data_IF_209199932185
#
_entry.id   IF_209199932185
#
_cell.length_a   1.000
_cell.length_b   1.000
_cell.length_c   1.000
_cell.angle_alpha   90.00
_cell.angle_beta   90.00
_cell.angle_gamma   90.00
#
_symmetry.space_group_name_H-M   'P 1'
#
loop_
_entity.id
_entity.type
_entity.pdbx_description
1 polymer ?
#
# COMPACT_ATOMS: atom_id res chain seq x y z
N UNK A 1 6.41 14.40 5.61
CA UNK A 1 7.13 15.61 4.73
C UNK A 1 8.46 16.18 5.02
N UNK A 2 8.65 16.20 6.54
CA UNK A 2 9.89 16.51 7.08
C UNK A 2 11.18 15.69 6.50
N UNK A 3 11.37 14.45 6.51
CA UNK A 3 11.65 13.70 6.40
C UNK A 3 12.46 14.07 4.69
N UNK A 4 11.65 13.87 3.76
CA UNK A 4 11.49 13.84 2.20
C UNK A 4 11.99 15.62 1.96
N UNK A 5 11.71 16.44 2.62
CA UNK A 5 12.84 17.34 2.57
C UNK A 5 14.40 17.71 3.21
N UNK A 6 14.28 16.89 4.45
CA UNK A 6 15.84 16.58 4.79
C UNK A 6 16.65 16.00 3.81
N UNK A 7 15.76 15.26 3.10
CA UNK A 7 16.41 14.25 2.12
C UNK A 7 16.72 15.07 0.65
N UNK A 8 16.22 15.95 0.26
CA UNK A 8 16.23 16.73 -0.75
C UNK A 8 15.22 16.13 -2.09
N UNK A 9 13.82 15.19 -1.08
CA UNK A 9 13.18 14.25 -2.15
C UNK A 9 11.67 14.69 -2.62
N UNK A 10 11.75 16.11 -2.16
CA UNK A 10 10.59 16.87 -1.78
C UNK A 10 9.66 16.66 -3.75
N UNK A 11 10.39 16.87 -4.35
CA UNK A 11 9.81 16.38 -5.89
C UNK A 11 9.06 15.35 -6.42
N UNK A 12 9.24 14.46 -5.53
CA UNK A 12 8.62 13.00 -5.27
C UNK A 12 7.18 13.21 -4.46
N UNK A 13 5.88 12.70 -5.10
CA UNK A 13 5.01 12.00 -4.27
C UNK A 13 4.90 10.77 -3.33
N UNK A 14 5.90 10.16 -4.05
CA UNK A 14 6.25 9.00 -3.25
C UNK A 14 6.93 9.05 -1.89
N UNK A 15 8.19 9.95 -2.46
CA UNK A 15 8.77 9.90 -1.17
C UNK A 15 8.19 11.13 -0.40
N UNK A 16 7.51 12.01 -1.13
CA UNK A 16 5.98 12.71 0.03
C UNK A 16 5.13 11.40 1.06
N UNK A 17 4.62 10.82 0.49
CA UNK A 17 3.75 9.99 1.20
C UNK A 17 4.58 8.81 1.93
N UNK A 18 5.68 8.50 1.50
CA UNK A 18 6.64 7.52 2.51
C UNK A 18 6.76 8.57 3.46
N UNK A 19 7.73 9.50 3.54
CA UNK A 19 8.08 10.58 4.48
C UNK A 19 6.92 11.18 5.44
N UNK A 20 5.48 11.28 5.26
CA UNK A 20 4.22 11.71 5.94
C UNK A 20 4.07 10.32 6.47
N UNK A 21 4.07 9.29 6.24
CA UNK A 21 3.07 8.27 6.81
C UNK A 21 4.03 7.43 7.65
N UNK A 22 5.08 6.56 6.86
CA UNK A 22 6.05 5.84 7.99
C UNK A 22 6.51 7.05 8.98
N UNK A 23 6.69 8.42 8.67
CA UNK A 23 7.19 9.06 9.65
C UNK A 23 6.02 9.26 10.74
N UNK A 24 5.22 9.44 10.31
CA UNK A 24 4.18 9.57 11.32
C UNK A 24 3.61 8.30 12.36
N UNK A 25 3.42 7.32 11.63
CA UNK A 25 3.74 5.61 12.23
C UNK A 25 5.26 5.50 13.07
N UNK A 26 6.32 6.09 12.95
CA UNK A 26 7.22 6.04 13.71
C UNK A 26 7.29 6.85 15.33
N UNK A 27 6.25 7.32 15.16
CA UNK A 27 6.02 8.26 16.49
C UNK A 27 5.04 7.72 17.63
N UNK A 28 4.54 6.40 16.79
CA UNK A 28 3.51 5.98 17.80
C UNK A 28 4.36 4.67 18.54
N UNK A 29 4.19 4.04 19.22
CA UNK A 29 4.69 3.30 20.41
C UNK A 29 5.25 2.18 19.40
N UNK A 30 6.38 1.36 19.87
CA UNK A 30 7.11 0.19 19.12
C UNK A 30 6.32 -0.72 18.69
N UNK A 31 5.49 -1.20 19.56
CA UNK A 31 4.68 -2.46 19.50
C UNK A 31 3.84 -2.21 18.40
N UNK A 32 3.06 -0.96 18.56
CA UNK A 32 2.19 -0.37 17.36
C UNK A 32 2.71 -0.54 15.62
N UNK A 33 4.12 0.44 15.58
CA UNK A 33 4.97 0.26 14.31
C UNK A 33 4.89 -1.27 14.18
N UNK A 34 5.79 -1.79 14.94
CA UNK A 34 5.84 -3.51 14.46
C UNK A 34 4.68 -4.45 14.56
N UNK A 35 3.68 -4.07 14.66
CA UNK A 35 2.46 -4.81 14.50
C UNK A 35 1.44 -4.39 13.21
N UNK A 36 2.19 -3.06 12.79
CA UNK A 36 1.50 -2.51 11.32
C UNK A 36 2.04 -3.15 10.48
N UNK A 37 3.64 -3.21 10.26
CA UNK A 37 4.56 -4.01 9.01
C UNK A 37 4.55 -5.58 9.52
N UNK A 38 3.88 -5.68 10.38
CA UNK A 38 3.99 -7.32 10.89
C UNK A 38 2.37 -7.59 9.82
N UNK A 39 1.81 -6.77 9.45
CA UNK A 39 0.25 -7.09 8.26
C UNK A 39 0.92 -7.64 7.23
N UNK A 40 2.60 -7.04 6.56
CA UNK A 40 2.52 -7.25 5.21
C UNK A 40 2.72 -9.27 4.91
N UNK A 41 2.47 -9.33 4.02
CA UNK A 41 2.64 -10.78 3.45
C UNK A 41 3.37 -11.47 2.54
N UNK A 42 3.93 -12.71 2.55
CA UNK A 42 4.29 -13.20 1.54
C UNK A 42 3.89 -13.63 0.94
N UNK A 43 4.28 -14.47 -0.71
CA UNK A 43 3.08 -14.81 -1.87
C UNK A 43 2.50 -15.95 -1.36
N UNK A 44 3.39 -17.27 -0.21
CA UNK A 44 2.43 -18.15 0.10
C UNK A 44 1.12 -17.35 1.34
N UNK A 45 1.18 -16.25 1.45
CA UNK A 45 0.15 -15.72 2.42
C UNK A 45 0.91 -15.39 3.63
N UNK A 46 2.31 -15.58 4.29
CA UNK A 46 2.92 -15.80 5.28
C UNK A 46 2.45 -14.56 5.92
N UNK A 47 2.12 -14.06 6.89
CA UNK A 47 2.40 -12.38 7.62
C UNK A 47 3.79 -12.60 8.16
N UNK A 48 4.80 -11.31 7.76
CA UNK A 48 6.21 -10.79 8.22
C UNK A 48 5.90 -11.26 9.90
N UNK A 49 4.86 -10.66 10.55
CA UNK A 49 4.97 -11.09 12.18
C UNK A 49 6.00 -12.17 12.27
N UNK A 50 5.56 -13.06 11.46
CA UNK A 50 6.17 -14.50 12.44
C UNK A 50 7.72 -14.37 12.00
N UNK A 51 8.05 -13.75 11.41
CA UNK A 51 9.96 -13.57 10.74
C UNK A 51 10.20 -12.98 11.63
N UNK A 52 9.65 -11.37 12.04
CA UNK A 52 10.21 -10.67 13.33
C UNK A 52 9.82 -11.38 14.49
N UNK A 53 9.25 -12.28 14.92
CA UNK A 53 9.14 -13.15 16.26
C UNK A 53 9.22 -12.27 17.34
N UNK A 54 10.05 -12.58 18.29
CA UNK A 54 10.11 -11.88 19.41
C UNK A 54 10.30 -10.31 19.42
N UNK A 55 10.62 -9.62 18.11
CA UNK A 55 11.13 -8.27 18.03
C UNK A 55 10.11 -7.57 19.24
N UNK A 56 10.25 -6.63 19.40
CA UNK A 56 9.49 -5.96 20.45
C UNK A 56 9.59 -4.09 20.56
N UNK A 57 11.32 -4.15 19.75
CA UNK A 57 11.54 -2.34 20.29
C UNK A 57 12.26 -2.67 18.40
N UNK A 58 11.80 -0.76 18.19
CA UNK A 58 12.07 -0.13 16.87
C UNK A 58 13.48 0.09 17.09
N UNK A 59 14.75 -0.52 17.05
CA UNK A 59 16.15 0.22 17.13
C UNK A 59 16.47 1.65 16.13
N UNK A 60 16.09 1.50 15.06
CA UNK A 60 16.36 2.15 13.94
C UNK A 60 15.15 2.36 12.55
N UNK A 61 15.04 3.69 12.41
CA UNK A 61 13.85 4.17 10.92
C UNK A 61 15.26 5.04 10.09
N UNK A 62 15.39 4.61 8.97
CA UNK A 62 16.34 4.99 8.51
C UNK A 62 15.68 5.49 6.79
N UNK A 63 15.59 7.01 6.93
CA UNK A 63 14.88 7.08 5.62
C UNK A 63 16.01 7.68 4.26
N UNK A 64 15.99 6.75 3.12
CA UNK A 64 16.69 6.97 1.98
C UNK A 64 18.49 6.35 2.57
N UNK A 65 18.41 5.14 3.23
CA UNK A 65 19.90 5.55 3.62
C UNK A 65 20.91 5.25 2.92
N UNK A 66 21.65 5.69 2.44
CA UNK A 66 23.17 6.00 1.19
C UNK A 66 24.05 5.13 1.68
N UNK A 67 24.64 4.64 2.49
CA UNK A 67 25.34 3.76 2.67
C UNK A 67 25.08 1.86 2.40
N UNK A 68 23.61 1.91 1.56
CA UNK A 68 23.15 0.86 1.15
C UNK A 68 24.26 0.24 -0.13
N UNK A 69 24.83 -0.94 0.17
CA UNK A 69 25.99 -0.99 -1.30
C UNK A 69 24.94 -1.06 -2.83
N UNK A 70 23.70 -0.95 -2.78
CA UNK A 70 23.18 -1.40 -3.75
C UNK A 70 21.81 -0.56 -4.01
N UNK A 71 22.23 0.59 -4.58
CA UNK A 71 20.91 1.87 -4.76
C UNK A 71 20.46 2.28 -3.06
N UNK A 72 19.41 2.67 -3.19
CA UNK A 72 19.38 4.21 -1.72
C UNK A 72 17.57 2.87 -1.55
N UNK A 73 17.39 2.15 -0.56
CA UNK A 73 15.95 2.17 0.04
C UNK A 73 15.32 3.01 0.28
N UNK A 74 13.84 3.19 0.13
CA UNK A 74 13.05 4.20 0.71
C UNK A 74 13.20 4.38 2.45
N UNK A 75 12.78 3.43 2.78
CA UNK A 75 13.18 2.89 4.44
C UNK A 75 14.10 1.86 4.54
N UNK A 76 14.70 1.90 5.53
CA UNK A 76 15.69 1.02 6.59
C UNK A 76 14.90 0.98 8.00
N UNK A 77 14.75 -0.23 8.40
CA UNK A 77 14.35 -0.88 9.31
C UNK A 77 15.53 -1.81 10.17
N UNK A 78 15.56 -1.52 11.44
CA UNK A 78 16.17 -2.78 12.85
C UNK A 78 15.38 -2.52 13.61
N UNK A 79 14.92 -3.93 13.61
CA UNK A 79 14.11 -4.44 15.08
C UNK A 79 14.75 -5.49 16.24
N UNK A 80 14.38 -5.06 17.35
CA UNK A 80 15.31 -5.76 18.84
C UNK A 80 13.87 -6.70 19.04
N UNK A 81 14.79 -8.04 19.37
CA UNK A 81 14.05 -8.68 20.27
C UNK A 81 14.82 -9.48 21.55
N UNK A 82 13.93 -10.25 22.26
CA UNK A 82 14.97 -10.86 23.35
C UNK A 82 16.19 -11.74 22.94
N UNK A 83 17.23 -11.88 24.15
CA UNK A 83 17.94 -12.93 23.22
C UNK A 83 19.14 -12.72 22.30
N UNK A 84 19.04 -10.92 21.77
CA UNK A 84 20.05 -10.92 20.54
C UNK A 84 19.22 -10.97 19.16
N UNK A 85 18.16 -11.29 19.31
CA UNK A 85 17.39 -11.60 18.30
C UNK A 85 16.99 -10.12 17.24
N UNK A 86 17.53 -10.10 16.16
CA UNK A 86 17.06 -8.88 15.19
C UNK A 86 16.87 -9.22 13.73
N UNK A 87 16.25 -8.35 13.33
CA UNK A 87 15.41 -8.16 12.50
C UNK A 87 15.61 -6.89 11.07
N UNK A 88 16.71 -6.74 10.04
CA UNK A 88 16.59 -5.89 9.53
C UNK A 88 15.57 -6.34 8.34
N UNK A 89 14.75 -5.03 8.38
CA UNK A 89 14.07 -4.83 7.19
C UNK A 89 13.79 -3.64 5.95
N UNK A 90 14.21 -3.84 4.85
CA UNK A 90 14.01 -2.47 3.36
C UNK A 90 12.30 -2.55 3.65
N UNK A 91 12.08 -1.32 3.04
CA UNK A 91 10.38 -1.42 3.10
C UNK A 91 10.97 -0.21 1.57
N UNK A 92 10.66 -0.86 0.35
CA UNK A 92 10.58 -0.03 -0.66
C UNK A 92 8.84 0.40 -1.25
N UNK A 93 8.75 1.50 -0.93
CA UNK A 93 6.97 2.23 -1.42
C UNK A 93 7.42 2.66 -2.92
N UNK A 94 5.43 2.22 -3.34
CA UNK A 94 5.40 2.57 -4.77
C UNK A 94 4.35 2.99 -4.43
N UNK A 95 3.78 4.24 -5.22
CA UNK A 95 2.44 5.04 -4.63
C UNK A 95 1.70 4.99 -5.94
N UNK A 96 1.98 4.70 -7.41
CA UNK A 96 1.51 4.83 -9.24
C UNK A 96 2.39 3.97 -9.97
N UNK A 97 3.87 3.90 -9.47
CA UNK A 97 4.32 3.50 -10.44
C UNK A 97 4.10 1.86 -10.54
N UNK A 98 4.52 1.10 -11.59
CA UNK A 98 4.96 -0.48 -11.87
C UNK A 98 6.32 -0.09 -11.00
N UNK A 99 7.22 -1.53 -11.11
CA UNK A 99 8.48 -1.57 -10.41
C UNK A 99 9.01 -1.35 -11.12
N UNK A 100 9.88 -0.14 -11.19
CA UNK A 100 11.16 0.25 -11.67
C UNK A 100 12.03 -0.98 -12.18
N UNK A 101 12.36 -1.27 -13.51
CA UNK A 101 13.08 -2.36 -13.98
C UNK A 101 12.54 -3.32 -14.51
N UNK A 102 11.13 -3.28 -15.13
CA UNK A 102 10.26 -4.07 -16.15
C UNK A 102 11.26 -3.81 -17.39
N UNK A 103 11.42 -4.86 -18.05
CA UNK A 103 12.12 -4.59 -19.24
C UNK A 103 10.86 -4.36 -20.10
N UNK A 104 11.04 -3.18 -21.00
CA UNK A 104 10.41 -2.83 -21.67
C UNK A 104 10.78 -3.89 -22.81
N UNK A 105 9.95 -4.66 -23.42
CA UNK A 105 10.61 -5.51 -25.11
C UNK A 105 10.93 -4.35 -26.18
N UNK A 106 12.00 -4.03 -26.73
CA UNK A 106 12.61 -2.53 -27.40
C UNK A 106 12.39 -3.65 -28.71
N UNK A 107 11.97 -3.59 -29.97
CA UNK A 107 11.54 -3.67 -30.98
C UNK A 107 12.69 -4.33 -31.52
N UNK A 108 14.15 -4.54 -31.46
CA UNK A 108 15.26 -5.26 -31.70
C UNK A 108 15.47 -6.86 -30.89
N UNK A 109 14.83 -6.96 -30.53
CA UNK A 109 14.48 -8.58 -29.56
C UNK A 109 16.51 -8.76 -29.15
N UNK A 110 16.82 -7.55 -28.75
CA UNK A 110 17.99 -7.23 -27.78
C UNK A 110 17.66 -7.38 -26.57
N UNK A 111 17.80 -8.04 -25.83
CA UNK A 111 18.04 -8.26 -24.26
C UNK A 111 19.41 -7.67 -23.78
N UNK A 112 18.49 -6.26 -23.47
CA UNK A 112 19.77 -5.42 -22.88
C UNK A 112 19.45 -6.34 -21.10
N UNK A 113 20.97 -6.49 -21.13
CA UNK A 113 21.15 -7.08 -19.71
C UNK A 113 20.32 -6.47 -18.51
N UNK A 114 18.94 -7.00 -17.92
CA UNK A 114 18.35 -7.25 -16.76
C UNK A 114 19.08 -6.21 -16.26
N UNK A 115 18.26 -5.12 -16.29
CA UNK A 115 18.94 -3.98 -14.77
C UNK A 115 18.29 -4.91 -13.61
N UNK A 116 19.43 -5.29 -12.86
CA UNK A 116 19.40 -6.43 -11.97
C UNK A 116 18.53 -5.51 -10.75
N UNK A 117 17.53 -6.81 -10.81
CA UNK A 117 16.09 -6.36 -9.83
C UNK A 117 16.31 -5.54 -8.89
N UNK A 118 15.46 -4.43 -8.97
CA UNK A 118 16.07 -3.77 -7.34
C UNK A 118 15.60 -4.25 -6.16
N UNK A 119 14.29 -5.18 -6.25
CA UNK A 119 14.29 -5.37 -4.29
C UNK A 119 15.17 -6.61 -4.60
N UNK A 120 16.01 -7.26 -5.49
CA UNK A 120 17.11 -8.24 -5.11
C UNK A 120 18.65 -7.79 -4.88
N UNK A 121 18.60 -6.51 -5.30
CA UNK A 121 19.81 -5.31 -5.04
C UNK A 121 19.87 -5.23 -3.68
N UNK A 122 18.28 -4.59 -3.21
CA UNK A 122 18.10 -4.72 -1.24
C UNK A 122 18.60 -6.15 -0.82
N UNK A 123 18.57 -6.91 -1.30
CA UNK A 123 18.39 -8.52 -0.42
C UNK A 123 19.97 -8.88 -0.01
N UNK A 124 20.49 -8.26 -1.26
CA UNK A 124 21.97 -8.61 -1.35
C UNK A 124 22.78 -7.84 -0.59
N UNK A 125 22.46 -6.45 -0.40
CA UNK A 125 22.79 -5.36 0.49
C UNK A 125 22.27 -5.86 2.03
N UNK A 126 21.41 -6.57 2.20
CA UNK A 126 20.94 -6.67 3.57
C UNK A 126 21.59 -8.20 3.62
N UNK A 127 21.99 -9.11 3.10
CA UNK A 127 22.94 -10.15 2.91
C UNK A 127 24.17 -9.76 3.40
N UNK A 128 25.13 -9.01 2.86
CA UNK A 128 26.10 -8.58 3.44
C UNK A 128 26.57 -7.41 4.44
N UNK A 129 25.69 -7.01 4.66
CA UNK A 129 25.55 -5.71 5.68
C UNK A 129 25.44 -6.13 7.20
N UNK A 130 24.53 -7.12 7.35
CA UNK A 130 23.34 -7.52 8.18
C UNK A 130 23.09 -9.17 8.70
N UNK A 131 24.34 -9.87 8.40
CA UNK A 131 24.50 -10.94 8.41
C UNK A 131 23.96 -11.64 9.36
N UNK A 132 24.02 -11.43 10.73
CA UNK A 132 23.92 -12.02 11.80
C UNK A 132 22.01 -11.46 12.23
N UNK A 133 21.85 -10.68 11.07
CA UNK A 133 19.98 -9.93 11.56
C UNK A 133 19.58 -11.22 10.91
N UNK A 134 17.75 -11.50 11.00
CA UNK A 134 16.85 -12.40 10.29
C UNK A 134 17.15 -10.55 9.48
N UNK A 135 16.46 -11.26 7.74
CA UNK A 135 16.30 -10.28 6.49
C UNK A 135 14.79 -10.30 6.13
N UNK A 136 14.23 -9.08 5.81
CA UNK A 136 13.01 -8.76 4.90
C UNK A 136 12.68 -7.85 3.91
N UNK A 137 12.60 -8.21 3.10
CA UNK A 137 11.79 -6.49 1.93
C UNK A 137 10.38 -6.93 2.18
N UNK A 138 10.18 -5.51 2.63
CA UNK A 138 8.83 -5.05 2.22
C UNK A 138 8.39 -4.55 1.08
N UNK A 139 7.57 -5.04 0.19
CA UNK A 139 7.52 -4.22 -1.29
C UNK A 139 5.67 -2.95 -0.43
N UNK A 140 6.17 -1.56 -0.72
CA UNK A 140 4.56 -1.30 0.31
C UNK A 140 3.90 -0.74 -1.07
N UNK A 141 2.88 -0.74 -1.56
CA UNK A 141 2.21 -0.51 -2.37
C UNK A 141 0.71 -0.15 -2.66
N UNK A 142 0.69 1.02 -3.84
CA UNK A 142 -1.10 1.45 -4.07
C UNK A 142 -2.13 0.56 -4.41
N UNK A 143 -1.28 -0.96 -4.84
CA UNK A 143 -2.08 -2.10 -5.41
C UNK A 143 -2.74 -2.52 -4.38
N UNK A 144 -4.64 -2.72 -4.79
CA UNK A 144 -5.30 -3.74 -4.10
C UNK A 144 -5.34 -5.08 -3.94
N UNK A 145 -4.39 -5.75 -4.48
CA UNK A 145 -4.15 -6.64 -4.96
C UNK A 145 -3.21 -7.21 -4.87
N UNK A 146 -2.24 -8.16 -4.38
CA UNK A 146 -0.54 -8.53 -4.10
C UNK A 146 -0.16 -8.45 -5.71
N UNK A 147 0.77 -7.32 -6.02
CA UNK A 147 1.45 -7.78 -7.56
C UNK A 147 2.56 -9.18 -7.16
N UNK A 148 1.56 -10.26 -7.60
CA UNK A 148 2.69 -11.32 -7.23
C UNK A 148 3.73 -11.62 -8.10
N UNK A 149 3.56 -11.59 -9.59
CA UNK A 149 4.53 -11.47 -10.52
C UNK A 149 5.70 -10.56 -9.92
N UNK A 150 5.46 -9.18 -9.89
CA UNK A 150 6.83 -8.43 -9.53
C UNK A 150 7.48 -9.22 -8.34
N UNK A 151 6.78 -9.87 -7.30
CA UNK A 151 7.46 -10.36 -6.48
C UNK A 151 8.05 -11.66 -6.80
N UNK A 152 7.66 -12.28 -7.71
CA UNK A 152 8.22 -13.44 -8.18
C UNK A 152 9.10 -13.43 -8.59
N UNK A 153 9.30 -12.57 -9.82
CA UNK A 153 10.57 -12.09 -10.69
C UNK A 153 11.54 -12.02 -9.54
N UNK A 154 11.05 -11.09 -8.65
CA UNK A 154 12.33 -10.43 -7.32
C UNK A 154 13.00 -11.87 -6.77
N UNK A 155 11.97 -12.69 -6.43
CA UNK A 155 12.26 -13.91 -5.49
C UNK A 155 13.35 -15.02 -6.20
N UNK A 156 12.84 -15.34 -7.52
CA UNK A 156 13.33 -16.08 -8.80
C UNK A 156 14.80 -15.44 -8.97
N UNK A 157 15.08 -14.08 -9.40
CA UNK A 157 15.99 -13.43 -9.13
C UNK A 157 16.98 -13.79 -8.19
N UNK A 158 16.41 -13.73 -6.73
CA UNK A 158 17.52 -13.93 -5.42
C UNK A 158 17.53 -15.48 -5.12
N UNK A 159 17.56 -16.38 -6.47
CA UNK A 159 17.22 -17.93 -6.03
C UNK A 159 16.41 -18.58 -5.10
N UNK A 160 15.62 -17.56 -5.10
CA UNK A 160 13.91 -18.39 -3.98
C UNK A 160 14.28 -18.33 -2.63
N UNK A 161 15.75 -17.20 -2.20
CA UNK A 161 16.34 -16.86 -0.38
C UNK A 161 15.56 -16.14 -0.32
N UNK A 162 15.13 -15.11 -1.07
CA UNK A 162 14.77 -13.79 -0.02
C UNK A 162 13.34 -13.86 0.19
N UNK A 163 13.39 -13.11 1.62
CA UNK A 163 12.19 -13.02 2.46
C UNK A 163 11.06 -11.60 2.58
N UNK A 164 10.52 -11.61 0.83
CA UNK A 164 9.52 -10.63 0.05
C UNK A 164 8.48 -10.71 1.12
N UNK A 165 8.07 -9.57 1.44
CA UNK A 165 6.64 -9.57 1.58
C UNK A 165 5.78 -7.99 1.09
N UNK A 166 4.40 -8.60 1.22
CA UNK A 166 3.91 -7.14 0.40
C UNK A 166 2.95 -6.61 1.56
N UNK A 167 3.12 -5.43 1.40
CA UNK A 167 1.92 -4.42 2.42
C UNK A 167 1.10 -3.58 1.10
N UNK A 168 -0.34 -2.94 1.25
CA UNK A 168 -0.91 -2.76 0.22
C UNK A 168 -1.50 -0.84 1.23
N UNK A 169 -1.33 0.19 0.34
CA UNK A 169 -1.63 1.04 1.04
C UNK A 169 -3.30 1.60 1.54
N UNK A 170 -3.63 0.37 1.29
CA UNK A 170 -5.15 0.51 1.64
C UNK A 170 -5.22 -1.06 2.77
N UNK A 171 -4.74 -1.44 3.10
CA UNK A 171 -4.36 -1.68 3.97
C UNK A 171 -3.85 -1.59 5.62
N UNK A 172 -3.10 -0.64 5.27
CA UNK A 172 -2.43 0.38 6.05
C UNK A 172 -3.65 1.09 6.03
N UNK A 173 -4.17 1.79 5.23
CA UNK A 173 -5.85 2.57 5.52
C UNK A 173 -6.41 1.72 6.92
N UNK A 174 -6.86 0.10 6.59
CA UNK A 174 -7.59 -0.22 7.39
C UNK A 174 -7.26 -0.42 8.47
N UNK A 175 -5.90 -1.05 8.73
CA UNK A 175 -5.17 -0.90 10.17
C UNK A 175 -5.55 0.55 10.82
N UNK A 176 -5.43 1.75 10.48
CA UNK A 176 -5.44 2.99 11.33
C UNK A 176 -6.92 2.89 11.88
N UNK A 177 -8.12 2.32 10.85
CA UNK A 177 -9.62 2.83 10.95
C UNK A 177 -9.59 1.76 12.13
N UNK A 178 -9.29 0.46 11.92
CA UNK A 178 -9.51 -0.52 13.34
C UNK A 178 -8.44 0.05 14.45
N UNK A 179 -7.82 0.47 14.41
CA UNK A 179 -7.22 0.92 15.60
C UNK A 179 -7.71 2.14 16.26
N UNK A 180 -8.60 3.08 15.62
CA UNK A 180 -9.06 4.07 15.88
C UNK A 180 -10.73 3.65 16.81
N UNK A 181 -11.45 2.90 16.39
CA UNK A 181 -12.33 2.18 16.69
C UNK A 181 -12.30 1.22 17.94
N UNK A 182 -11.23 0.54 17.87
CA UNK A 182 -10.97 0.07 18.94
C UNK A 182 -10.90 0.68 20.59
N UNK A 183 -10.87 1.73 20.08
CA UNK A 183 -10.55 3.09 21.36
C UNK A 183 -9.43 2.62 22.04
N UNK A 184 -8.64 1.83 21.52
CA UNK A 184 -7.36 1.75 22.62
C UNK A 184 -6.79 2.78 23.14
N UNK A 185 -6.74 4.04 22.54
CA UNK A 185 -6.14 5.19 22.80
C UNK A 185 -7.27 6.02 22.81
N UNK A 186 -7.44 7.12 24.17
CA UNK A 186 -8.50 7.87 24.13
C UNK A 186 -8.59 9.28 23.59
N UNK A 187 -9.25 9.97 22.73
CA UNK A 187 -9.59 10.66 21.81
C UNK A 187 -8.40 12.00 22.10
N UNK A 188 -8.07 12.19 23.21
CA UNK A 188 -7.22 13.44 23.80
C UNK A 188 -5.44 13.41 23.27
N UNK A 189 -5.41 11.71 23.56
CA UNK A 189 -3.94 11.58 23.88
C UNK A 189 -3.50 11.42 22.13
N UNK A 190 -2.10 11.69 22.08
CA UNK A 190 -1.33 11.97 21.16
C UNK A 190 -0.78 11.15 20.14
N UNK A 191 -1.24 9.92 20.37
CA UNK A 191 -1.37 8.57 19.47
C UNK A 191 -2.30 8.50 18.84
N UNK A 192 -3.61 9.27 19.60
CA UNK A 192 -5.10 9.04 18.76
C UNK A 192 -4.68 10.27 17.42
N UNK A 193 -4.34 11.38 17.88
CA UNK A 193 -4.63 12.06 17.32
C UNK A 193 -3.50 11.85 15.71
N UNK A 194 -2.20 11.26 15.97
CA UNK A 194 -1.59 10.90 14.84
C UNK A 194 -2.49 9.86 14.01
N UNK A 195 -3.14 9.06 14.42
CA UNK A 195 -3.50 7.75 14.01
C UNK A 195 -4.79 8.39 13.25
N UNK A 196 -5.29 9.85 13.93
CA UNK A 196 -6.18 10.44 12.82
C UNK A 196 -6.15 11.49 11.62
N UNK A 197 -4.69 12.09 11.89
CA UNK A 197 -4.27 12.46 10.97
C UNK A 197 -3.58 11.87 9.71
N UNK A 198 -3.57 10.30 10.08
CA UNK A 198 -2.40 9.43 9.25
C UNK A 198 -4.13 8.84 8.29
N UNK A 199 -4.89 8.64 8.79
CA UNK A 199 -6.35 7.84 8.41
C UNK A 199 -6.43 9.32 7.80
N UNK A 200 -6.85 10.59 7.93
CA UNK A 200 -7.53 11.44 7.21
C UNK A 200 -6.38 12.15 5.77
N UNK A 201 -5.29 12.10 6.19
CA UNK A 201 -3.96 11.70 5.22
C UNK A 201 -4.12 10.48 3.82
N UNK A 202 -3.89 9.30 3.98
CA UNK A 202 -4.42 8.40 3.49
C UNK A 202 -5.90 8.24 2.42
N UNK A 203 -6.76 8.97 3.53
CA UNK A 203 -8.44 9.09 2.57
C UNK A 203 -7.83 10.03 1.57
N UNK A 204 -7.30 11.42 1.43
CA UNK A 204 -6.97 12.41 1.45
C UNK A 204 -6.22 11.43 -0.48
N UNK A 205 -5.21 10.75 -0.16
CA UNK A 205 -4.78 10.09 -1.16
C UNK A 205 -4.88 9.15 -1.65
N UNK A 206 -6.57 8.82 -1.57
CA UNK A 206 -7.39 7.87 -2.16
C UNK A 206 -7.62 5.92 -1.89
N UNK A 207 -6.31 6.32 -0.32
CA UNK A 207 -6.56 4.84 0.06
C UNK A 207 -7.80 4.33 0.51
N UNK A 208 -8.47 5.26 1.46
CA UNK A 208 -9.94 4.77 1.54
C UNK A 208 -10.73 3.86 1.09
N UNK A 209 -11.12 2.56 1.42
CA UNK A 209 -12.38 1.64 1.24
C UNK A 209 -13.62 2.31 1.12
N UNK A 210 -14.17 1.83 -0.01
CA UNK A 210 -15.72 2.17 0.05
C UNK A 210 -16.43 1.47 1.30
N UNK A 211 -17.08 2.20 2.02
CA UNK A 211 -17.56 2.05 3.56
C UNK A 211 -19.52 1.79 2.94
N UNK A 212 -19.45 1.90 1.97
CA UNK A 212 -20.78 1.27 1.34
C UNK A 212 -21.39 2.69 0.97
N UNK A 213 -22.49 2.97 0.59
CA UNK A 213 -23.37 4.32 0.28
C UNK A 213 -23.77 5.12 1.27
N UNK A 214 -23.92 6.27 1.44
CA UNK A 214 -24.44 6.98 3.05
C UNK A 214 -25.51 6.71 2.72
N UNK A 215 -26.17 5.82 3.86
CA UNK A 215 -28.02 5.56 3.80
C UNK A 215 -28.70 7.30 4.04
N UNK A 216 -29.27 7.38 3.26
CA UNK A 216 -30.41 9.01 3.39
C UNK A 216 -30.62 8.51 5.09
N UNK A 217 -30.52 9.81 5.54
CA UNK A 217 -31.61 9.50 6.77
C UNK A 217 -32.61 9.43 6.62
N UNK A 218 -33.38 8.22 6.72
CA UNK A 218 -34.74 7.91 6.53
C UNK A 218 -35.66 8.96 7.26
N UNK A 219 -35.89 10.10 7.04
CA UNK A 219 -36.62 10.98 7.40
C UNK A 219 -37.71 11.72 6.18
N UNK A 220 -38.89 10.40 5.64
CA UNK A 220 -39.26 10.71 4.98
C UNK A 220 -39.59 10.35 3.58
N UNK A 221 -40.96 9.67 2.97
CA UNK A 221 -41.32 9.00 1.97
C UNK A 221 -40.85 9.61 0.63
N UNK A 222 -40.32 11.02 0.85
CA UNK A 222 -39.63 11.40 -0.17
C UNK A 222 -38.30 10.97 -1.10
N UNK A 223 -37.72 9.81 0.13
CA UNK A 223 -36.19 9.13 -0.20
C UNK A 223 -36.02 8.62 -1.06
N UNK A 224 -36.98 7.42 -1.27
CA UNK A 224 -36.84 6.21 -2.39
C UNK A 224 -36.61 6.69 -3.56
N UNK A 225 -37.53 7.84 -4.00
CA UNK A 225 -36.50 8.31 -5.50
C UNK A 225 -35.60 8.99 -5.69
N UNK A 226 -35.57 9.71 -4.67
CA UNK A 226 -34.39 10.47 -4.69
C UNK A 226 -33.24 9.33 -4.72
N UNK A 227 -33.02 8.87 -3.87
CA UNK A 227 -32.16 7.34 -3.83
C UNK A 227 -31.89 6.43 -5.12
N UNK A 228 -33.07 6.26 -5.88
CA UNK A 228 -32.77 5.90 -7.63
C UNK A 228 -31.92 7.35 -8.20
N UNK A 229 -32.80 8.60 -8.03
CA UNK A 229 -31.78 9.40 -8.88
C UNK A 229 -30.75 9.92 -8.57
N UNK A 230 -30.14 9.61 -7.57
CA UNK A 230 -28.92 9.80 -6.76
C UNK A 230 -27.99 8.51 -7.42
N UNK A 231 -28.24 7.05 -7.80
CA UNK A 231 -27.88 6.55 -8.12
C UNK A 231 -27.58 6.09 -9.18
N UNK A 232 -28.33 6.73 -10.63
CA UNK A 232 -28.63 7.05 -11.46
C UNK A 232 -27.39 7.58 -12.32
N UNK A 233 -27.62 9.45 -11.41
CA UNK A 233 -26.47 10.37 -11.57
C UNK A 233 -25.40 9.66 -11.32
N UNK A 234 -25.20 9.26 -10.16
CA UNK A 234 -23.32 9.03 -9.56
C UNK A 234 -22.69 7.69 -10.42
N UNK A 235 -23.57 6.56 -11.24
CA UNK A 235 -23.62 5.65 -12.34
C UNK A 235 -22.91 7.09 -13.73
N UNK A 236 -24.03 7.73 -13.90
CA UNK A 236 -23.99 8.38 -15.52
C UNK A 236 -22.45 9.06 -15.21
N UNK A 237 -22.19 9.63 -13.79
CA UNK A 237 -20.48 10.69 -13.78
C UNK A 237 -19.35 9.71 -13.38
N UNK A 238 -19.44 8.85 -13.29
CA UNK A 238 -18.30 7.57 -13.09
C UNK A 238 -18.42 7.43 -14.83
N UNK A 239 -19.32 7.60 -15.45
CA UNK A 239 -19.50 7.61 -17.33
C UNK A 239 -18.53 8.57 -17.64
N UNK A 240 -18.88 9.73 -17.20
CA UNK A 240 -18.31 11.17 -17.67
C UNK A 240 -16.88 11.62 -17.70
N UNK A 241 -16.60 10.90 -16.33
CA UNK A 241 -14.84 11.13 -16.00
C UNK A 241 -13.71 10.67 -16.71
N UNK A 242 -14.10 9.69 -17.12
CA UNK A 242 -13.05 8.61 -18.31
C UNK A 242 -12.21 7.93 -17.81
N UNK A 243 -12.40 7.72 -16.22
CA UNK A 243 -12.04 6.71 -14.96
C UNK A 243 -12.35 5.65 -15.09
N UNK A 244 -13.01 4.52 -15.92
CA UNK A 244 -13.12 3.85 -15.15
C UNK A 244 -12.02 2.79 -15.07
N UNK A 245 -11.62 1.60 -13.71
CA UNK A 245 -11.42 1.10 -13.56
C UNK A 245 -12.47 -0.56 -13.80
N UNK A 246 -12.04 -1.73 -14.83
CA UNK A 246 -12.86 -2.52 -15.41
C UNK A 246 -13.60 -3.65 -15.00
N UNK A 247 -13.57 -3.35 -13.40
CA UNK A 247 -13.59 -4.40 -12.68
C UNK A 247 -15.23 -4.00 -11.50
N UNK A 248 -16.05 -2.84 -11.96
CA UNK A 248 -16.81 -2.43 -11.27
C UNK A 248 -17.91 -2.44 -12.25
N UNK A 249 -18.05 -2.57 -13.18
CA UNK A 249 -19.14 -2.91 -14.51
C UNK A 249 -20.33 -4.15 -14.54
N UNK A 250 -19.34 -5.26 -14.24
CA UNK A 250 -19.68 -6.51 -15.05
C UNK A 250 -20.65 -7.40 -13.69
N UNK A 251 -20.91 -7.10 -12.19
CA UNK A 251 -21.10 -8.08 -11.18
C UNK A 251 -23.03 -7.21 -11.62
N UNK A 252 -23.29 -6.22 -11.78
CA UNK A 252 -25.04 -5.27 -11.41
C UNK A 252 -25.89 -5.60 -13.04
N UNK A 253 -25.44 -6.18 -13.60
CA UNK A 253 -26.31 -5.96 -14.97
C UNK A 253 -27.59 -7.48 -15.06
N UNK A 254 -26.92 -8.84 -14.24
CA UNK A 254 -27.91 -10.05 -14.20
C UNK A 254 -28.63 -10.22 -13.64
N UNK A 255 -29.46 -9.35 -12.47
CA UNK A 255 -30.40 -9.44 -11.42
C UNK A 255 -31.46 -8.39 -11.23
N UNK A 256 -32.32 -8.20 -12.21
CA UNK A 256 -33.60 -7.42 -12.14
C UNK A 256 -34.87 -8.61 -12.73
N UNK A 257 -35.30 -9.09 -12.27
CA UNK A 257 -36.39 -9.78 -12.98
C UNK A 257 -37.46 -8.56 -12.96
N UNK A 258 -37.91 -8.35 -14.34
CA UNK A 258 -38.98 -7.56 -14.58
C UNK A 258 -38.77 -6.24 -15.08
N UNK A 259 -37.13 -5.78 -15.49
CA UNK A 259 -36.98 -4.46 -16.56
C UNK A 259 -37.55 -5.02 -17.71
N UNK A 260 -38.97 -4.38 -18.16
CA UNK A 260 -39.28 -4.12 -19.62
C UNK A 260 -37.76 -3.26 -20.78
N UNK A 261 -37.71 -4.39 -21.66
CA UNK A 261 -36.96 -3.92 -22.35
C UNK A 261 -36.79 -2.63 -23.54
N UNK A 262 -36.34 -1.77 -22.61
CA UNK A 262 -36.18 -0.42 -23.50
C UNK A 262 -34.81 -0.30 -24.44
N UNK A 263 -35.36 -0.66 -25.72
CA UNK A 263 -34.46 -0.64 -26.92
C UNK A 263 -33.59 0.21 -26.93
N UNK A 264 -32.02 0.28 -27.62
CA UNK A 264 -31.53 1.34 -28.00
C UNK A 264 -31.89 2.98 -27.89
N UNK A 265 -30.45 3.94 -27.66
CA UNK A 265 -30.31 4.53 -28.34
C UNK A 265 -28.78 5.25 -28.71
N UNK A 266 -28.78 4.40 -30.30
CA UNK A 266 -27.33 4.57 -30.99
C UNK A 266 -27.42 6.31 -30.65
N UNK A 267 -26.19 6.87 -30.66
CA UNK A 267 -25.73 8.22 -31.37
C UNK A 267 -24.40 7.87 -32.15
N UNK A 268 -24.32 8.40 -33.10
CA UNK A 268 -23.40 8.67 -33.68
C UNK A 268 -23.32 10.22 -33.40
N UNK A 269 -21.84 10.69 -33.07
CA UNK A 269 -21.28 12.04 -34.25
C UNK A 269 -22.05 13.49 -34.30
N UNK A 270 -20.89 14.31 -34.95
CA UNK A 270 -20.03 14.53 -35.65
C UNK A 270 -19.40 14.03 -34.76
#
# INVERSE_FOLDING_TARGET
MIYAEIAGRLGFEEDILTSTAIGLLSLLPDEEFIRFIGRARSIDGECLEKHIGTCTRVEAIEFWKTDFLYGIPDVFLRLEGEAGVSVAIVIEVKHRSGKSGSAEETEDGRIQNQEVDQLYRYWKSLAQQYPNCRKAIVFLTGHRIMPRKDLETSWRAAGGEARLFWLGWHSVYDFLAEALRSGKYPARTVECKILQLLETYLRFKGYARFSGWPQPAMSGIVSELRWLWYQRLYTLNLGLSGRLHPAYCRTYVKQVPGAVEASAAVFYKP
#
